data_IF_852116086066
#
_entry.id   IF_852116086066
#
_cell.length_a   1.000
_cell.length_b   1.000
_cell.length_c   1.000
_cell.angle_alpha   90.00
_cell.angle_beta   90.00
_cell.angle_gamma   90.00
#
_symmetry.space_group_name_H-M   'P 1'
#
loop_
_entity.id
_entity.type
_entity.pdbx_description
1 polymer ?
#
# COMPACT_ATOMS: atom_id res chain seq x y z
N UNK A 1 0.64 -23.02 -19.10
CA UNK A 1 0.74 -22.36 -18.18
C UNK A 1 2.09 -22.17 -17.87
N UNK A 2 2.31 -21.21 -16.87
CA UNK A 2 0.66 -20.34 -16.73
C UNK A 2 0.93 -18.51 -16.28
N UNK A 3 0.51 -17.88 -15.75
CA UNK A 3 1.16 -16.36 -15.47
C UNK A 3 0.56 -16.10 -13.43
N UNK A 4 0.61 -15.11 -13.69
CA UNK A 4 0.91 -14.60 -11.86
C UNK A 4 -0.39 -13.99 -11.92
N UNK A 5 -1.32 -13.98 -11.03
CA UNK A 5 -2.10 -12.81 -10.54
C UNK A 5 -1.89 -11.61 -9.82
N UNK A 6 -0.44 -11.98 -9.35
CA UNK A 6 0.09 -11.05 -7.94
C UNK A 6 1.55 -11.11 -7.93
N UNK A 7 2.62 -10.29 -8.11
CA UNK A 7 3.96 -10.34 -7.79
C UNK A 7 4.42 -9.28 -6.81
N UNK A 8 4.71 -9.23 -5.88
CA UNK A 8 5.37 -8.53 -5.30
C UNK A 8 6.98 -8.88 -5.08
N UNK A 9 7.82 -8.02 -5.48
CA UNK A 9 9.60 -8.25 -4.84
C UNK A 9 10.09 -6.85 -4.46
N UNK A 10 11.04 -6.68 -4.12
CA UNK A 10 11.83 -5.97 -3.78
C UNK A 10 13.33 -5.24 -4.76
N UNK A 11 13.53 -4.25 -5.22
CA UNK A 11 14.96 -4.00 -5.98
C UNK A 11 15.69 -2.88 -4.97
N UNK A 12 16.82 -3.47 -5.50
CA UNK A 12 18.19 -3.45 -4.78
C UNK A 12 19.64 -2.87 -5.37
N UNK A 13 19.56 -1.28 -5.17
CA UNK A 13 20.74 -1.07 -5.95
C UNK A 13 20.19 0.81 -6.24
N UNK A 14 21.40 1.38 -6.42
CA UNK A 14 21.39 2.64 -6.67
C UNK A 14 19.94 3.11 -7.65
N UNK A 15 19.91 4.26 -7.34
CA UNK A 15 18.84 5.29 -8.73
C UNK A 15 17.41 4.76 -9.18
N UNK A 16 17.12 3.17 -7.91
CA UNK A 16 16.24 2.46 -8.71
C UNK A 16 14.71 2.81 -8.31
N UNK A 17 14.29 4.33 -7.73
CA UNK A 17 12.91 4.92 -7.92
C UNK A 17 13.63 5.57 -9.07
N UNK A 18 14.39 6.66 -9.00
CA UNK A 18 14.08 7.29 -10.51
C UNK A 18 14.02 6.71 -11.36
N UNK A 19 14.47 5.57 -11.75
CA UNK A 19 14.03 4.62 -13.11
C UNK A 19 12.62 4.17 -13.09
N UNK A 20 12.27 3.43 -11.85
CA UNK A 20 11.13 3.10 -11.85
C UNK A 20 9.74 3.84 -11.38
N UNK A 21 10.17 4.83 -10.83
CA UNK A 21 8.68 5.85 -10.81
C UNK A 21 7.71 6.18 -12.00
N UNK A 22 8.26 5.91 -13.10
CA UNK A 22 7.50 6.10 -14.52
C UNK A 22 7.33 4.83 -14.85
N UNK A 23 7.65 4.04 -14.54
CA UNK A 23 6.55 2.65 -14.80
C UNK A 23 5.21 2.12 -13.96
N UNK A 24 4.97 3.14 -12.80
CA UNK A 24 3.66 2.89 -12.17
C UNK A 24 2.49 3.23 -13.21
N UNK A 25 1.52 2.49 -12.86
CA UNK A 25 -0.03 2.76 -13.53
C UNK A 25 -0.33 1.30 -14.42
N UNK A 26 -1.14 1.07 -15.27
CA UNK A 26 -1.67 0.72 -16.13
C UNK A 26 -1.09 0.30 -17.54
N UNK A 27 -0.47 -0.90 -17.36
CA UNK A 27 -0.03 -1.60 -18.72
C UNK A 27 -0.77 -2.38 -19.60
N UNK A 28 -0.91 -2.00 -20.90
CA UNK A 28 -2.07 -2.68 -21.59
C UNK A 28 -1.40 -3.24 -22.50
N UNK A 29 -1.77 -4.50 -23.09
CA UNK A 29 -1.16 -5.54 -23.98
C UNK A 29 -2.77 -5.75 -24.99
N UNK A 30 -2.75 -6.08 -26.16
CA UNK A 30 -3.38 -6.33 -27.35
C UNK A 30 -2.19 -7.66 -28.05
N UNK A 31 -3.37 -8.42 -28.10
CA UNK A 31 -2.79 -9.52 -28.64
C UNK A 31 -3.79 -11.08 -28.48
N UNK A 32 -3.47 -11.30 -29.65
CA UNK A 32 -4.33 -12.88 -30.11
C UNK A 32 -4.22 -14.32 -28.29
N UNK A 33 -4.83 -14.40 -27.65
CA UNK A 33 -4.16 -15.15 -26.17
C UNK A 33 -4.06 -16.49 -26.46
N UNK A 34 -3.16 -17.28 -26.17
CA UNK A 34 -2.95 -18.85 -26.66
C UNK A 34 -4.16 -19.24 -26.60
N UNK A 35 -5.29 -19.27 -24.98
CA UNK A 35 -6.32 -19.74 -24.94
C UNK A 35 -7.80 -19.71 -26.08
N UNK A 36 -7.40 -18.97 -27.07
CA UNK A 36 -8.45 -18.37 -28.08
C UNK A 36 -8.66 -19.36 -29.75
N UNK A 37 -9.34 -19.98 -30.02
CA UNK A 37 -9.32 -20.68 -30.65
C UNK A 37 -9.90 -20.47 -32.12
N UNK A 38 -10.56 -18.61 -32.56
CA UNK A 38 -11.04 -18.21 -33.51
C UNK A 38 -9.83 -17.11 -33.90
N UNK A 39 -9.06 -17.06 -33.27
CA UNK A 39 -8.05 -16.17 -33.59
C UNK A 39 -8.10 -14.02 -33.26
N UNK A 40 -9.31 -14.29 -32.61
CA UNK A 40 -9.63 -12.61 -31.59
C UNK A 40 -8.35 -12.20 -31.36
N UNK A 41 -8.43 -10.94 -31.40
CA UNK A 41 -7.86 -9.95 -30.85
C UNK A 41 -8.44 -9.53 -29.06
N UNK A 42 -7.59 -9.97 -28.29
CA UNK A 42 -7.84 -9.55 -26.53
C UNK A 42 -7.49 -8.09 -26.05
N UNK A 43 -7.95 -7.57 -25.28
CA UNK A 43 -7.25 -6.24 -24.69
C UNK A 43 -7.13 -6.64 -23.67
N UNK A 44 -6.20 -6.92 -22.86
CA UNK A 44 -5.80 -7.06 -21.44
C UNK A 44 -5.03 -5.78 -20.99
N UNK A 45 -5.19 -5.88 -19.27
CA UNK A 45 -4.18 -4.56 -18.61
C UNK A 45 -3.74 -5.21 -17.57
N UNK A 46 -2.13 -4.80 -16.52
CA UNK A 46 -2.10 -5.39 -15.76
C UNK A 46 -1.42 -4.11 -14.78
N UNK A 47 -1.66 -3.74 -13.60
CA UNK A 47 -1.00 -2.28 -13.17
C UNK A 47 -0.14 -2.76 -12.36
N UNK A 48 0.87 -1.68 -12.16
CA UNK A 48 2.12 -1.50 -11.61
C UNK A 48 1.85 -0.91 -10.75
N UNK A 49 2.52 -1.12 -9.16
CA UNK A 49 2.60 -0.61 -8.28
C UNK A 49 4.27 -0.31 -7.95
N UNK A 50 4.59 1.28 -7.31
CA UNK A 50 6.08 1.05 -7.07
C UNK A 50 5.83 2.03 -5.99
N UNK A 51 6.33 1.52 -5.00
CA UNK A 51 7.20 2.29 -3.79
C UNK A 51 8.12 2.24 -3.16
N UNK A 52 8.86 3.12 -2.80
CA UNK A 52 10.06 3.86 -2.51
C UNK A 52 9.69 2.69 -0.93
N UNK A 53 10.88 2.53 -0.22
CA UNK A 53 11.35 1.92 0.97
C UNK A 53 11.37 2.57 2.21
N UNK A 54 10.79 2.82 3.24
CA UNK A 54 10.33 4.03 4.11
C UNK A 54 11.66 3.08 4.82
N UNK A 55 12.31 4.24 5.60
CA UNK A 55 13.17 4.01 6.75
C UNK A 55 11.94 4.36 8.00
N UNK A 56 12.04 3.39 9.13
CA UNK A 56 11.47 3.36 10.37
C UNK A 56 12.37 4.97 11.18
N UNK A 57 12.06 5.56 10.87
CA UNK A 57 12.02 6.70 12.13
C UNK A 57 11.80 6.57 13.14
N UNK A 58 12.16 6.09 14.58
CA UNK A 58 11.99 6.23 15.70
C UNK A 58 11.87 7.38 16.61
N UNK A 59 10.53 7.64 16.46
CA UNK A 59 9.97 9.20 16.95
C UNK A 59 9.81 8.78 18.40
N UNK A 60 10.72 8.63 18.84
CA UNK A 60 10.72 9.28 20.44
C UNK A 60 10.03 10.10 21.06
N UNK A 61 9.01 10.34 21.84
CA UNK A 61 7.94 10.79 21.96
C UNK A 61 8.89 10.92 23.30
N UNK A 62 9.80 12.10 23.90
CA UNK A 62 10.02 12.41 25.27
C UNK A 62 9.01 14.10 25.21
N UNK A 63 7.49 13.51 25.73
CA UNK A 63 6.75 14.62 26.20
C UNK A 63 5.62 14.10 27.50
N UNK A 64 5.92 14.77 28.38
CA UNK A 64 5.05 13.55 29.68
C UNK A 64 3.42 13.85 29.22
N UNK A 65 3.53 12.64 28.17
CA UNK A 65 1.64 12.34 27.92
C UNK A 65 0.58 12.46 29.37
N UNK A 66 -0.06 13.59 29.29
CA UNK A 66 -0.83 13.99 30.37
C UNK A 66 -1.97 12.88 30.04
N UNK A 67 -2.24 12.00 30.24
CA UNK A 67 -3.13 11.23 30.03
C UNK A 67 -4.53 11.16 31.23
N UNK A 68 -5.34 12.50 31.22
CA UNK A 68 -6.42 12.42 32.17
C UNK A 68 -7.58 11.46 32.00
N UNK A 69 -7.33 10.53 32.77
CA UNK A 69 -8.40 9.38 32.99
C UNK A 69 -9.75 10.35 33.62
N UNK A 70 -10.58 10.92 32.86
CA UNK A 70 -12.26 10.58 32.80
C UNK A 70 -12.82 10.25 33.08
N UNK A 71 -13.04 9.46 34.73
CA UNK A 71 -14.08 8.38 34.48
C UNK A 71 -14.67 9.34 34.64
N UNK A 72 -15.96 8.96 33.43
CA UNK A 72 -17.48 9.00 33.16
C UNK A 72 -18.38 8.19 34.17
N UNK A 73 -18.17 8.62 35.26
CA UNK A 73 -18.88 8.14 36.53
C UNK A 73 -20.65 8.52 36.19
N UNK A 74 -21.74 7.41 36.50
CA UNK A 74 -22.72 7.99 36.42
C UNK A 74 -22.73 9.17 37.64
N UNK A 75 -24.05 9.99 37.07
CA UNK A 75 -24.27 11.25 37.63
C UNK A 75 -24.98 11.00 38.98
N UNK A 76 -24.32 11.32 40.00
CA UNK A 76 -24.91 10.82 41.48
C UNK A 76 -23.61 11.67 42.65
N UNK A 77 -24.69 12.57 42.91
CA UNK A 77 -24.55 13.07 44.00
C UNK A 77 -23.16 13.76 44.62
N UNK A 78 -22.96 15.18 44.04
CA UNK A 78 -22.18 16.56 44.90
C UNK A 78 -22.30 16.34 46.28
N UNK A 79 -21.74 15.61 47.15
CA UNK A 79 -22.30 15.78 48.53
C UNK A 79 -21.16 16.80 49.11
N UNK A 80 -21.73 18.24 49.42
CA UNK A 80 -20.27 19.39 50.46
C UNK A 80 -19.30 18.40 51.34
N UNK A 81 -18.13 18.46 51.17
CA UNK A 81 -17.34 18.75 52.95
C UNK A 81 -15.72 19.76 51.68
#
# INVERSE_FOLDING_TARGET
MGGFTTITFILKGNDVWSNMKYEGGPHRVQRVPVTETQGRVHTSSATVSVLPEADEIDIRIEGKLTCKLMSLGPPGQVGNR
#
